data_IF_558288826245
#
_entry.id   IF_558288826245
#
_cell.length_a   1.000
_cell.length_b   1.000
_cell.length_c   1.000
_cell.angle_alpha   90.00
_cell.angle_beta   90.00
_cell.angle_gamma   90.00
#
_symmetry.space_group_name_H-M   'P 1'
#
loop_
_entity.id
_entity.type
_entity.pdbx_description
1 polymer ?
#
# COMPACT_ATOMS: atom_id res chain seq x y z
N UNK A 1 -19.62 -27.85 8.90
CA UNK A 1 -17.86 -27.48 9.38
C UNK A 1 -18.10 -26.31 8.80
N UNK A 2 -17.36 -25.50 9.70
CA UNK A 2 -17.17 -24.14 9.54
C UNK A 2 -16.02 -23.73 8.74
N UNK A 3 -16.74 -23.40 7.08
CA UNK A 3 -15.46 -22.99 6.38
C UNK A 3 -14.97 -21.67 7.11
N UNK A 4 -13.45 -21.75 7.96
CA UNK A 4 -12.86 -20.23 8.39
C UNK A 4 -12.30 -19.90 7.18
N UNK A 5 -12.44 -18.68 6.48
CA UNK A 5 -11.96 -17.97 5.08
C UNK A 5 -10.36 -17.95 5.60
N UNK A 6 -9.66 -18.34 4.85
CA UNK A 6 -8.06 -18.28 4.63
C UNK A 6 -7.51 -16.93 4.59
N UNK A 7 -7.82 -16.24 5.05
CA UNK A 7 -7.66 -14.41 4.23
C UNK A 7 -6.48 -13.93 4.41
N UNK A 8 -5.29 -14.42 5.51
CA UNK A 8 -4.26 -13.56 5.60
C UNK A 8 -3.06 -14.90 5.44
N UNK A 9 -2.24 -14.20 4.23
CA UNK A 9 -1.37 -15.17 3.50
C UNK A 9 -0.01 -14.57 3.80
N UNK A 10 0.09 -14.40 5.33
CA UNK A 10 1.24 -14.17 5.83
C UNK A 10 2.12 -15.03 6.60
N UNK A 11 3.26 -14.91 6.07
CA UNK A 11 4.41 -15.83 7.21
C UNK A 11 5.30 -15.52 7.79
N UNK A 12 5.33 -15.48 9.57
CA UNK A 12 5.97 -15.24 10.42
C UNK A 12 6.80 -16.39 10.77
N UNK A 13 8.31 -16.40 10.61
CA UNK A 13 8.82 -17.39 10.63
C UNK A 13 9.08 -18.54 12.17
N UNK A 14 9.64 -19.57 12.26
CA UNK A 14 9.78 -20.11 13.68
C UNK A 14 10.69 -19.06 14.53
N UNK A 15 12.00 -18.76 13.90
CA UNK A 15 13.00 -17.91 14.11
C UNK A 15 12.22 -16.30 14.12
N UNK A 16 11.66 -15.97 13.49
CA UNK A 16 11.29 -14.57 13.88
C UNK A 16 10.06 -14.33 14.76
N UNK A 17 9.37 -15.57 15.00
CA UNK A 17 8.40 -15.30 16.77
C UNK A 17 9.03 -15.52 17.53
N UNK A 18 10.06 -16.57 17.72
CA UNK A 18 11.17 -16.88 18.76
C UNK A 18 12.06 -15.46 19.22
N UNK A 19 12.60 -14.82 18.39
CA UNK A 19 12.56 -13.41 18.69
C UNK A 19 11.77 -11.70 18.97
N UNK A 20 10.61 -12.24 18.37
CA UNK A 20 9.64 -11.25 18.56
C UNK A 20 9.01 -11.70 19.91
N UNK A 21 8.91 -13.19 20.30
CA UNK A 21 8.53 -12.90 21.94
C UNK A 21 9.38 -12.77 22.89
N UNK A 22 10.78 -12.72 22.72
CA UNK A 22 11.49 -12.54 22.98
C UNK A 22 11.58 -10.82 23.60
N UNK A 23 11.73 -10.76 22.42
CA UNK A 23 11.52 -8.38 22.62
C UNK A 23 10.63 -8.24 23.29
N UNK A 24 8.64 -8.94 23.25
CA UNK A 24 7.91 -8.76 23.82
C UNK A 24 7.71 -8.34 24.99
N UNK A 25 8.43 -10.19 25.58
CA UNK A 25 8.62 -10.36 26.91
C UNK A 25 9.33 -9.58 28.03
N UNK A 26 10.28 -8.48 27.37
CA UNK A 26 11.01 -7.10 27.56
C UNK A 26 10.22 -6.47 28.10
N UNK A 27 9.33 -6.08 27.26
CA UNK A 27 8.11 -5.27 27.43
C UNK A 27 7.53 -5.55 28.91
N UNK A 28 7.51 -4.69 29.81
CA UNK A 28 6.87 -4.80 30.97
C UNK A 28 4.99 -4.86 30.91
N UNK A 29 4.65 -5.61 30.17
CA UNK A 29 3.16 -5.31 29.45
C UNK A 29 2.72 -6.77 29.40
N UNK A 30 1.78 -7.34 30.14
CA UNK A 30 0.82 -8.58 30.20
C UNK A 30 0.12 -8.37 28.67
N UNK A 31 -0.10 -9.14 27.47
CA UNK A 31 -0.83 -9.44 26.36
C UNK A 31 -0.39 -8.29 25.75
N UNK A 32 0.51 -7.82 25.62
CA UNK A 32 1.39 -7.14 24.65
C UNK A 32 1.68 -7.82 23.28
N UNK A 33 1.14 -7.56 22.28
CA UNK A 33 1.41 -8.32 20.90
C UNK A 33 2.39 -7.29 19.65
N UNK A 34 2.42 -7.87 18.84
CA UNK A 34 2.99 -6.68 17.52
C UNK A 34 1.71 -6.69 16.74
N UNK A 35 1.50 -5.64 16.27
CA UNK A 35 0.81 -4.86 15.14
C UNK A 35 1.23 -5.02 13.68
N UNK A 36 1.04 -5.41 12.64
CA UNK A 36 1.67 -5.42 11.10
C UNK A 36 1.15 -4.61 10.14
N UNK A 37 1.71 -3.47 9.65
CA UNK A 37 0.93 -2.59 8.74
C UNK A 37 1.88 -2.30 7.37
N UNK A 38 1.10 -1.67 6.35
CA UNK A 38 2.21 -0.92 5.80
C UNK A 38 1.55 0.39 5.35
N UNK A 39 2.49 1.67 5.59
CA UNK A 39 2.62 2.60 5.39
C UNK A 39 2.43 3.14 4.12
N UNK A 40 1.46 4.22 3.25
CA UNK A 40 1.79 4.59 2.14
C UNK A 40 1.49 3.63 1.81
N UNK A 41 0.79 2.51 1.84
CA UNK A 41 0.20 1.39 1.15
C UNK A 41 -0.37 1.88 -0.96
N UNK A 42 0.20 0.87 -1.51
CA UNK A 42 -0.28 1.67 -3.04
C UNK A 42 1.02 2.11 -3.70
N UNK A 43 1.98 3.14 -3.02
CA UNK A 43 2.67 4.00 -3.42
C UNK A 43 4.08 3.38 -3.78
N UNK A 44 5.31 4.06 -4.16
CA UNK A 44 6.63 4.17 -4.22
C UNK A 44 7.23 4.15 -2.39
N UNK A 45 6.47 4.81 -1.92
CA UNK A 45 6.90 5.06 -0.49
C UNK A 45 6.42 3.90 0.36
N UNK A 46 5.80 2.62 -0.01
CA UNK A 46 5.61 1.80 1.18
C UNK A 46 6.26 1.26 1.79
N UNK A 47 6.13 0.92 2.74
CA UNK A 47 6.77 0.56 3.71
C UNK A 47 6.28 -0.78 4.81
N UNK A 48 6.62 -1.80 5.01
CA UNK A 48 5.89 -2.57 5.55
C UNK A 48 6.60 -2.33 7.07
N UNK A 49 5.76 -2.43 7.92
CA UNK A 49 6.06 -1.94 9.66
C UNK A 49 5.58 -2.79 10.57
N UNK A 50 6.46 -3.00 11.85
CA UNK A 50 6.04 -3.90 12.76
C UNK A 50 6.15 -3.10 14.19
N UNK A 51 4.89 -2.57 14.88
CA UNK A 51 4.71 -1.99 15.87
C UNK A 51 4.30 -2.70 17.30
N UNK A 52 4.74 -2.40 18.36
CA UNK A 52 4.22 -2.96 19.69
C UNK A 52 2.45 -2.83 19.58
N UNK A 53 1.57 -3.59 19.99
CA UNK A 53 0.34 -3.24 20.15
C UNK A 53 0.18 -3.50 21.60
N UNK A 54 -0.03 -2.63 22.51
CA UNK A 54 -0.95 -3.10 23.80
C UNK A 54 -2.27 -3.55 23.70
N UNK A 55 -2.76 -4.14 25.14
CA UNK A 55 -4.12 -4.48 24.89
C UNK A 55 -5.04 -3.53 25.11
N UNK A 56 -5.72 -3.41 23.92
CA UNK A 56 -6.85 -2.52 23.76
C UNK A 56 -6.16 -1.11 22.57
N UNK A 57 -4.88 -1.45 22.14
CA UNK A 57 -5.04 -0.17 20.89
C UNK A 57 -4.76 -1.12 19.25
N UNK A 58 -5.35 -2.50 19.47
CA UNK A 58 -5.76 -2.72 18.27
C UNK A 58 -6.72 -1.89 17.57
N UNK A 59 -7.15 -1.76 15.91
CA UNK A 59 -8.17 -1.09 15.32
C UNK A 59 -9.33 -1.84 14.54
N UNK A 60 -10.00 -1.27 14.61
CA UNK A 60 -11.44 -1.80 14.31
C UNK A 60 -11.31 -2.48 12.96
N UNK A 61 -11.42 -3.74 12.44
CA UNK A 61 -10.63 -4.10 10.69
C UNK A 61 -9.23 -4.88 10.88
N UNK A 62 -8.50 -4.73 12.05
CA UNK A 62 -7.25 -5.62 12.44
C UNK A 62 -7.73 -7.07 12.58
N UNK A 63 -6.77 -7.95 11.97
CA UNK A 63 -7.48 -9.39 12.46
C UNK A 63 -6.20 -9.72 12.71
N UNK A 64 -6.54 -11.06 13.89
CA UNK A 64 -5.96 -11.24 14.43
C UNK A 64 -5.16 -12.77 14.10
N UNK A 65 -4.16 -13.08 14.44
CA UNK A 65 -3.45 -14.42 13.69
C UNK A 65 -2.75 -14.60 15.21
N UNK A 66 -3.06 -15.88 16.08
CA UNK A 66 -2.28 -16.52 17.36
C UNK A 66 -1.52 -17.29 16.79
N UNK A 67 -0.13 -17.28 16.81
CA UNK A 67 1.21 -17.97 16.89
C UNK A 67 1.98 -18.37 18.41
N UNK A 68 2.47 -19.20 18.30
CA UNK A 68 3.60 -20.01 19.08
C UNK A 68 4.28 -19.19 20.08
N UNK A 69 3.42 -18.91 21.58
CA UNK A 69 3.98 -18.18 22.59
C UNK A 69 3.91 -16.45 22.22
N UNK A 70 3.19 -15.47 21.02
CA UNK A 70 3.02 -14.38 20.68
C UNK A 70 1.75 -14.43 19.87
N UNK A 71 1.14 -12.82 20.13
CA UNK A 71 -0.23 -12.62 19.26
C UNK A 71 0.05 -11.57 18.48
N UNK A 72 -0.08 -11.12 16.84
CA UNK A 72 -0.03 -10.63 15.98
C UNK A 72 -1.18 -10.11 15.51
N UNK A 73 -1.46 -8.97 15.18
CA UNK A 73 -2.55 -7.98 14.23
C UNK A 73 -1.96 -7.79 13.17
N UNK A 74 -3.21 -7.97 12.54
CA UNK A 74 -2.69 -7.21 11.06
C UNK A 74 -3.63 -6.03 10.70
N UNK A 75 -3.08 -4.91 10.27
CA UNK A 75 -3.97 -3.86 9.92
C UNK A 75 -5.19 -4.26 8.66
N UNK A 76 -6.35 -4.02 8.57
CA UNK A 76 -7.55 -4.48 7.60
C UNK A 76 -7.00 -4.07 5.98
N UNK A 77 -6.71 -2.79 6.17
CA UNK A 77 -6.99 -2.07 4.92
C UNK A 77 -5.19 -2.21 4.55
N UNK A 78 -4.13 -2.77 5.11
CA UNK A 78 -2.91 -3.40 4.69
C UNK A 78 -2.98 -4.82 4.55
N UNK A 79 -4.35 -5.77 4.58
CA UNK A 79 -3.80 -7.01 3.98
C UNK A 79 -3.92 -7.41 3.06
N UNK A 80 -4.35 -6.65 1.73
CA UNK A 80 -4.23 -6.81 0.08
C UNK A 80 -2.63 -6.66 0.16
N UNK A 81 -1.58 -5.82 0.68
CA UNK A 81 -0.46 -5.66 0.30
C UNK A 81 0.16 -6.44 1.59
N UNK A 82 0.19 -7.35 2.23
CA UNK A 82 0.73 -8.29 2.70
C UNK A 82 0.76 -9.48 2.42
N UNK A 83 -0.22 -9.86 0.71
CA UNK A 83 -0.04 -10.91 0.49
C UNK A 83 1.37 -11.49 -0.30
N UNK A 84 1.16 -12.71 0.58
CA UNK A 84 2.87 -13.54 0.76
C UNK A 84 3.86 -12.71 1.22
N UNK A 85 3.53 -12.20 2.15
CA UNK A 85 4.58 -11.11 3.65
C UNK A 85 5.05 -11.99 4.19
N UNK A 86 6.21 -12.24 3.85
CA UNK A 86 7.33 -13.25 4.78
C UNK A 86 8.53 -12.23 6.15
N UNK A 87 7.98 -12.53 7.30
CA UNK A 87 8.90 -12.09 8.75
C UNK A 87 9.87 -12.98 8.88
N UNK A 88 11.07 -13.08 8.80
CA UNK A 88 12.11 -13.61 9.04
C UNK A 88 12.98 -12.77 10.37
N UNK A 89 13.96 -14.14 10.34
CA UNK A 89 15.34 -13.70 11.48
C UNK A 89 16.21 -14.41 11.46
N UNK A 90 17.28 -13.97 11.39
CA UNK A 90 18.66 -14.54 10.81
C UNK A 90 19.67 -14.11 12.27
N UNK A 91 20.39 -14.70 12.81
CA UNK A 91 21.13 -14.38 13.79
C UNK A 91 22.50 -14.56 13.12
N UNK A 92 23.08 -13.89 13.70
CA UNK A 92 24.60 -13.82 13.51
C UNK A 92 25.64 -13.36 15.19
N UNK A 93 26.85 -13.02 14.93
CA UNK A 93 27.30 -12.58 16.06
C UNK A 93 27.21 -11.03 16.01
N UNK A 94 26.68 -10.09 15.47
CA UNK A 94 25.98 -9.11 16.06
C UNK A 94 24.81 -8.68 17.01
N UNK A 95 24.09 -9.71 17.06
CA UNK A 95 22.58 -9.66 17.53
C UNK A 95 21.79 -10.21 16.35
N UNK A 96 21.92 -10.18 15.56
CA UNK A 96 20.53 -10.51 14.23
C UNK A 96 20.28 -9.79 13.65
N UNK A 97 19.61 -10.23 12.46
CA UNK A 97 18.31 -9.07 11.75
C UNK A 97 17.36 -9.86 11.58
N UNK A 98 16.26 -9.03 12.26
CA UNK A 98 14.64 -9.46 11.47
C UNK A 98 14.76 -8.55 10.18
N UNK A 99 14.22 -9.16 8.99
CA UNK A 99 13.94 -8.76 7.79
C UNK A 99 12.18 -9.12 7.53
N UNK A 100 11.97 -8.58 6.64
CA UNK A 100 10.17 -8.22 6.34
C UNK A 100 9.95 -8.14 4.84
N UNK A 101 9.67 -9.26 4.23
CA UNK A 101 9.61 -9.02 2.66
C UNK A 101 8.23 -9.24 2.11
N UNK A 102 7.80 -8.19 1.99
CA UNK A 102 6.23 -8.23 1.39
C UNK A 102 5.74 -7.90 0.16
N UNK A 103 6.35 -8.37 -1.07
CA UNK A 103 6.22 -8.53 -2.53
C UNK A 103 5.32 -7.60 -2.57
N UNK A 104 4.33 -7.26 -2.41
CA UNK A 104 3.21 -6.78 -2.93
C UNK A 104 2.50 -5.50 -1.67
N UNK A 105 3.81 -5.22 -1.27
CA UNK A 105 3.64 -4.02 -0.51
C UNK A 105 3.29 -2.46 -1.16
N UNK A 106 4.44 -2.53 -2.34
CA UNK A 106 4.08 -1.42 -3.15
C UNK A 106 2.66 -1.35 -4.04
N UNK A 107 2.59 -2.48 -4.74
CA UNK A 107 1.01 -2.77 -5.20
C UNK A 107 0.44 -4.20 -5.24
N UNK A 108 -0.70 -4.24 -4.61
CA UNK A 108 -1.31 -5.22 -3.85
C UNK A 108 -1.62 -6.41 -5.65
N UNK A 109 -1.76 -7.35 -5.18
CA UNK A 109 -2.39 -8.20 -6.11
C UNK A 109 -4.39 -7.79 -6.52
N UNK A 110 -4.00 -6.37 -6.90
CA UNK A 110 -5.16 -6.32 -7.53
C UNK A 110 -6.21 -7.17 -8.52
N UNK A 111 -7.27 -7.46 -8.04
CA UNK A 111 -8.35 -8.48 -8.34
C UNK A 111 -9.64 -7.18 -8.90
N UNK A 112 -10.76 -8.03 -10.03
CA UNK A 112 -12.04 -6.84 -10.12
C UNK A 112 -12.90 -6.59 -8.91
N UNK A 113 -12.22 -7.23 -8.37
CA UNK A 113 -13.37 -7.77 -6.71
C UNK A 113 -13.11 -6.48 -6.24
N UNK A 114 -11.53 -6.09 -6.19
CA UNK A 114 -10.90 -4.91 -4.90
C UNK A 114 -11.62 -3.68 -5.45
N UNK A 115 -10.86 -2.93 -4.04
CA UNK A 115 -11.97 -1.60 -4.13
C UNK A 115 -11.45 0.00 -5.39
N UNK A 116 -12.72 -0.03 -5.67
CA UNK A 116 -11.77 1.06 -6.93
C UNK A 116 -10.95 1.67 -6.66
N UNK A 117 -10.94 2.26 -5.66
CA UNK A 117 -9.42 2.92 -5.40
C UNK A 117 -7.97 2.53 -5.60
N UNK A 118 -8.09 1.16 -5.57
CA UNK A 118 -6.91 0.18 -5.18
C UNK A 118 -6.82 0.35 -7.07
N UNK A 119 -7.79 -0.14 -7.42
CA UNK A 119 -7.83 -0.92 -8.91
C UNK A 119 -6.99 0.56 -9.42
N UNK A 120 -7.38 1.57 -9.41
CA UNK A 120 -7.62 2.85 -9.94
C UNK A 120 -5.81 3.31 -9.78
N UNK A 121 -4.90 3.15 -8.59
CA UNK A 121 -3.99 3.62 -8.09
C UNK A 121 -3.10 2.10 -8.85
N UNK A 122 -3.51 0.96 -8.68
CA UNK A 122 -2.73 -0.18 -9.62
C UNK A 122 -2.29 0.32 -11.24
N UNK A 123 -3.72 0.92 -11.48
CA UNK A 123 -3.10 1.55 -13.27
C UNK A 123 -2.63 2.77 -13.45
N UNK A 124 -2.71 3.81 -12.58
CA UNK A 124 -1.70 4.51 -12.45
C UNK A 124 0.12 3.92 -12.31
N UNK A 125 0.53 3.26 -11.10
CA UNK A 125 1.35 3.00 -11.23
C UNK A 125 2.05 1.83 -11.82
N UNK A 126 1.06 1.29 -12.53
CA UNK A 126 1.62 0.54 -13.50
C UNK A 126 1.62 0.37 -14.93
N UNK A 127 0.72 1.13 -15.94
CA UNK A 127 0.69 1.67 -16.44
C UNK A 127 0.72 3.04 -16.97
N UNK A 128 0.59 3.75 -16.10
CA UNK A 128 0.65 5.43 -16.61
C UNK A 128 1.71 6.18 -15.74
N UNK A 129 2.05 5.95 -14.53
CA UNK A 129 3.10 7.09 -14.25
C UNK A 129 4.74 6.37 -14.86
N UNK A 130 5.06 5.20 -15.12
CA UNK A 130 5.84 4.59 -16.10
C UNK A 130 6.33 5.54 -17.05
N UNK A 131 4.80 5.63 -18.00
CA UNK A 131 5.48 6.63 -18.92
C UNK A 131 5.49 8.64 -18.90
N UNK A 132 4.91 8.49 -17.76
CA UNK A 132 5.19 9.93 -17.18
C UNK A 132 6.94 10.14 -16.40
N UNK A 133 7.18 9.27 -15.64
CA UNK A 133 8.41 9.55 -15.13
C UNK A 133 9.32 9.54 -16.49
N UNK A 134 9.39 9.13 -17.38
CA UNK A 134 10.72 9.40 -18.26
C UNK A 134 10.32 11.10 -18.91
N UNK A 135 9.20 11.40 -18.43
CA UNK A 135 9.26 12.97 -18.83
C UNK A 135 9.39 13.94 -17.37
N UNK A 136 9.61 13.09 -16.33
CA UNK A 136 9.92 13.95 -15.15
C UNK A 136 8.56 14.09 -14.62
N UNK A 137 7.73 13.28 -14.85
CA UNK A 137 6.29 13.47 -14.68
C UNK A 137 5.36 12.21 -13.32
N UNK A 138 4.63 13.13 -12.97
CA UNK A 138 3.74 11.30 -12.23
C UNK A 138 2.20 12.16 -12.25
N UNK A 139 1.88 10.86 -11.73
CA UNK A 139 0.31 11.46 -11.50
C UNK A 139 -0.26 10.74 -9.93
N UNK A 140 -0.98 10.76 -9.42
CA UNK A 140 -1.82 10.27 -7.58
C UNK A 140 -3.16 10.16 -7.98
N UNK A 141 -4.20 9.81 -7.39
CA UNK A 141 -4.96 9.71 -6.64
C UNK A 141 -5.19 10.61 -6.06
N UNK A 142 -6.50 11.14 -5.67
CA UNK A 142 -6.75 12.07 -4.54
C UNK A 142 -8.03 11.16 -3.71
N UNK A 143 -9.22 11.41 -4.20
CA UNK A 143 -10.09 10.81 -3.86
C UNK A 143 -11.37 10.15 -5.41
N UNK A 144 -12.17 9.20 -5.36
CA UNK A 144 -13.22 8.67 -5.76
C UNK A 144 -14.51 9.54 -5.50
N UNK A 145 -15.16 10.10 -6.38
CA UNK A 145 -16.37 11.03 -5.98
C UNK A 145 -17.73 9.77 -6.28
N UNK A 146 -18.63 10.35 -5.27
CA UNK A 146 -19.80 9.22 -5.48
C UNK A 146 -20.59 9.14 -7.30
N UNK A 147 -19.80 9.74 -8.03
CA UNK A 147 -20.74 10.03 -9.24
C UNK A 147 -19.36 9.03 -10.41
N UNK A 148 -18.50 8.40 -9.43
CA UNK A 148 -17.30 7.60 -10.32
C UNK A 148 -16.33 8.42 -10.59
N UNK A 149 -15.98 9.34 -10.46
CA UNK A 149 -15.15 9.98 -10.94
C UNK A 149 -13.45 9.96 -10.56
N UNK A 150 -12.44 9.89 -10.89
CA UNK A 150 -11.43 9.88 -10.12
C UNK A 150 -10.83 11.13 -10.13
N UNK A 151 -10.31 11.76 -8.95
CA UNK A 151 -9.59 13.05 -9.05
C UNK A 151 -8.68 13.23 -8.75
N UNK A 152 -7.83 13.26 -9.83
CA UNK A 152 -6.21 13.14 -9.91
C UNK A 152 -5.62 14.36 -9.61
N UNK A 153 -4.08 14.55 -9.14
CA UNK A 153 -3.17 15.61 -8.92
C UNK A 153 -1.90 14.90 -9.86
N UNK A 154 -1.65 15.89 -11.14
CA UNK A 154 -0.44 15.77 -11.56
C UNK A 154 0.77 16.64 -11.01
N UNK A 155 2.00 15.92 -10.73
CA UNK A 155 3.17 16.51 -10.39
C UNK A 155 4.37 16.27 -11.25
N UNK A 156 5.08 16.72 -10.48
CA UNK A 156 6.67 17.15 -11.44
C UNK A 156 6.50 17.80 -12.57
N UNK A 157 7.67 17.07 -14.15
CA UNK A 157 6.83 17.56 -15.64
C UNK A 157 5.58 18.13 -15.76
N UNK A 158 4.63 17.06 -15.62
CA UNK A 158 3.69 17.16 -15.79
C UNK A 158 2.48 18.73 -15.55
N UNK A 159 3.19 19.07 -14.32
CA UNK A 159 2.73 20.22 -13.82
C UNK A 159 2.35 21.47 -14.63
N UNK A 160 3.49 21.81 -15.02
CA UNK A 160 4.26 23.15 -16.36
C UNK A 160 3.85 23.00 -17.38
N UNK A 161 3.88 21.95 -18.14
CA UNK A 161 3.41 21.68 -19.20
C UNK A 161 2.71 22.54 -20.28
N UNK A 162 2.25 23.49 -20.53
CA UNK A 162 1.31 24.34 -21.14
C UNK A 162 0.77 24.03 -22.48
N UNK A 163 0.92 23.05 -22.83
CA UNK A 163 1.37 22.22 -24.39
C UNK A 163 0.14 20.92 -24.19
N UNK A 164 -0.08 20.62 -23.04
CA UNK A 164 0.04 19.18 -22.71
C UNK A 164 -1.14 18.74 -21.92
N UNK A 165 -1.95 19.81 -21.60
CA UNK A 165 -2.83 19.71 -20.16
C UNK A 165 -4.26 18.76 -21.15
N UNK A 166 -4.62 18.64 -21.85
CA UNK A 166 -5.91 18.29 -22.37
C UNK A 166 -5.50 16.70 -22.71
N UNK A 167 -4.10 16.77 -23.73
CA UNK A 167 -4.02 15.05 -23.94
C UNK A 167 -3.17 14.52 -23.62
N UNK A 168 -3.08 14.95 -22.61
CA UNK A 168 -1.85 14.04 -21.05
C UNK A 168 -3.38 13.29 -20.18
N UNK A 169 -3.96 14.04 -19.99
CA UNK A 169 -5.61 13.78 -19.04
C UNK A 169 -6.88 13.01 -20.07
N UNK A 170 -6.33 13.05 -21.05
CA UNK A 170 -7.31 12.65 -22.39
C UNK A 170 -6.56 10.70 -22.12
N UNK A 171 -5.27 10.78 -22.35
CA UNK A 171 -4.89 9.74 -22.38
C UNK A 171 -4.94 8.76 -20.92
N UNK A 172 -4.60 9.67 -19.97
CA UNK A 172 -4.79 8.78 -18.72
C UNK A 172 -6.32 8.67 -18.34
N UNK A 173 -7.11 9.45 -18.57
CA UNK A 173 -8.66 8.94 -19.00
C UNK A 173 -8.57 7.68 -19.79
N UNK A 174 -8.55 7.88 -20.83
CA UNK A 174 -8.41 6.49 -21.50
C UNK A 174 -7.93 5.26 -21.17
N UNK A 175 -6.94 5.59 -20.26
CA UNK A 175 -6.23 4.13 -20.05
C UNK A 175 -7.18 3.75 -18.73
N UNK A 176 -7.68 4.45 -17.87
CA UNK A 176 -8.25 4.10 -16.83
C UNK A 176 -9.56 3.76 -17.05
N UNK A 177 -10.41 4.01 -18.13
CA UNK A 177 -11.53 3.75 -18.38
C UNK A 177 -11.02 2.24 -19.22
N UNK A 178 -10.32 2.15 -20.12
CA UNK A 178 -10.24 0.99 -20.81
C UNK A 178 -9.81 -0.11 -19.34
N UNK A 179 -9.20 0.21 -18.82
CA UNK A 179 -9.32 -0.86 -17.18
C UNK A 179 -10.38 -1.08 -16.78
N UNK A 180 -10.85 -0.04 -15.85
CA UNK A 180 -11.74 0.18 -14.95
C UNK A 180 -13.38 0.81 -15.74
N UNK A 181 -13.44 0.25 -16.59
CA UNK A 181 -15.08 0.83 -17.40
C UNK A 181 -16.19 1.08 -16.46
N UNK A 182 -15.76 0.95 -15.10
CA UNK A 182 -16.92 1.75 -14.13
C UNK A 182 -16.35 3.34 -14.22
N UNK A 183 -16.08 3.65 -14.21
CA UNK A 183 -15.38 5.25 -14.36
C UNK A 183 -16.08 6.05 -15.30
N UNK A 184 -16.65 6.89 -14.59
CA UNK A 184 -17.33 8.12 -15.63
C UNK A 184 -15.88 8.84 -16.10
N UNK A 185 -15.10 9.35 -15.20
CA UNK A 185 -14.16 9.96 -16.12
C UNK A 185 -12.85 10.45 -15.14
N UNK A 186 -12.29 11.47 -15.80
CA UNK A 186 -10.92 12.01 -14.36
C UNK A 186 -11.11 13.40 -14.18
N UNK A 187 -11.51 13.88 -13.08
CA UNK A 187 -11.42 15.04 -12.70
C UNK A 187 -9.64 15.73 -12.66
N UNK A 188 -8.97 16.90 -13.11
CA UNK A 188 -7.70 17.62 -12.66
C UNK A 188 -7.83 18.29 -11.73
N UNK A 189 -7.38 18.06 -10.33
CA UNK A 189 -7.45 19.49 -9.53
C UNK A 189 -5.66 20.17 -9.58
N UNK A 190 -4.67 20.02 -10.73
CA UNK A 190 -3.36 20.40 -10.53
C UNK A 190 -3.31 22.24 -11.20
N UNK A 191 -3.33 22.73 -10.48
CA UNK A 191 -2.31 24.28 -11.14
C UNK A 191 -1.23 24.30 -12.36
N UNK A 192 -2.47 23.87 -13.17
CA UNK A 192 -0.84 23.81 -14.40
C UNK A 192 0.05 25.46 -14.60
N UNK A 193 -1.24 26.25 -14.06
CA UNK A 193 -0.46 27.71 -14.05
C UNK A 193 1.10 27.46 -13.69
N UNK A 194 1.39 26.95 -12.21
CA UNK A 194 2.86 26.87 -12.41
C UNK A 194 3.93 25.99 -13.04
N UNK A 195 4.61 26.76 -13.37
CA UNK A 195 5.31 26.21 -14.16
C UNK A 195 7.28 25.94 -13.20
N UNK A 196 6.95 25.96 -11.99
CA UNK A 196 8.10 25.71 -11.11
C UNK A 196 8.89 24.43 -11.32
N UNK A 197 7.70 23.53 -11.57
CA UNK A 197 8.46 22.27 -11.68
C UNK A 197 8.56 21.89 -13.29
N UNK A 198 8.42 22.69 -13.97
CA UNK A 198 8.17 22.35 -15.42
C UNK A 198 9.43 21.03 -16.16
N UNK A 199 9.36 20.32 -16.82
CA UNK A 199 10.59 19.76 -17.69
C UNK A 199 10.64 20.85 -18.92
N UNK A 200 12.32 20.80 -18.92
CA UNK A 200 12.51 21.60 -20.54
C UNK A 200 13.59 20.50 -21.05
#
# INVERSE_FOLDING_TARGET
MSEQPSELNVTITDSAQEYLRDLLAKQDCEGIAIRMFVSNPGTPNAETCIAYCRPGEEKEGDVAMELDGLKAYFEGRSIPYLDEARVDYSSDKMGGQLTIRAPNSRMPKVTDDSPIEDRINYVLYSDVNPGLASHGGQVSLVEVTEDMYAVLKFGGGCQGCGMVDMTLKEGVEKTLKEKIPELAGVKDITDHTDKSQAYY
#
